data_IF_676704759653
#
_entry.id   IF_676704759653
#
_cell.length_a   1.000
_cell.length_b   1.000
_cell.length_c   1.000
_cell.angle_alpha   90.00
_cell.angle_beta   90.00
_cell.angle_gamma   90.00
#
_symmetry.space_group_name_H-M   'P 1'
#
loop_
_entity.id
_entity.type
_entity.pdbx_description
1 polymer ?
#
# COMPACT_ATOMS: atom_id res chain seq x y z
N UNK A 1 3.28 15.36 22.94
CA UNK A 1 3.74 13.78 22.27
C UNK A 1 3.85 14.08 20.68
N UNK A 2 3.35 15.45 19.71
CA UNK A 2 3.39 15.27 18.50
C UNK A 2 4.42 14.72 17.53
N UNK A 3 5.89 14.70 18.45
CA UNK A 3 7.15 14.72 17.80
C UNK A 3 7.24 13.20 17.75
N UNK A 4 6.58 12.29 18.93
CA UNK A 4 6.69 10.97 18.06
C UNK A 4 5.27 10.60 17.32
N UNK A 5 4.49 11.01 17.06
CA UNK A 5 3.44 10.66 16.21
C UNK A 5 3.86 11.11 14.99
N UNK A 6 4.39 12.28 14.64
CA UNK A 6 5.16 12.80 13.61
C UNK A 6 6.41 11.75 12.69
N UNK A 7 7.15 10.83 13.69
CA UNK A 7 8.25 10.32 13.69
C UNK A 7 7.64 9.01 12.81
N UNK A 8 6.59 8.47 13.38
CA UNK A 8 5.68 7.63 12.89
C UNK A 8 5.41 7.85 12.20
N UNK A 9 4.23 8.81 11.01
CA UNK A 9 3.92 9.34 10.23
C UNK A 9 4.27 9.60 9.25
N UNK A 10 6.09 9.69 9.66
CA UNK A 10 7.05 10.21 8.38
C UNK A 10 8.10 8.70 7.92
N UNK A 11 7.67 7.62 8.57
CA UNK A 11 8.53 6.35 8.49
C UNK A 11 7.04 5.52 7.63
N UNK A 12 6.01 5.54 8.39
CA UNK A 12 4.60 4.95 7.20
C UNK A 12 4.55 5.40 5.69
N UNK A 13 4.94 7.06 5.69
CA UNK A 13 4.79 7.53 4.69
C UNK A 13 5.92 6.88 3.71
N UNK A 14 6.78 6.62 4.03
CA UNK A 14 8.18 6.30 3.39
C UNK A 14 8.13 4.83 2.83
N UNK A 15 7.63 3.83 3.64
CA UNK A 15 7.36 2.62 3.23
C UNK A 15 5.94 2.62 2.45
N UNK A 16 4.99 3.38 3.07
CA UNK A 16 4.01 3.18 1.88
C UNK A 16 3.88 3.53 0.26
N UNK A 17 5.00 4.48 -0.25
CA UNK A 17 5.27 5.26 -1.50
C UNK A 17 6.55 4.36 -1.52
N UNK A 18 7.20 3.73 -1.01
CA UNK A 18 7.98 2.59 -1.60
C UNK A 18 7.71 1.03 -2.03
N UNK A 19 6.62 0.95 -1.34
CA UNK A 19 5.87 -0.11 -1.81
C UNK A 19 4.38 0.39 -2.97
N UNK A 20 4.44 1.29 -3.14
CA UNK A 20 3.66 1.56 -4.61
C UNK A 20 4.43 1.81 -5.85
N UNK A 21 6.13 2.47 -5.43
CA UNK A 21 6.84 2.17 -6.47
C UNK A 21 7.40 1.07 -6.85
N UNK A 22 7.44 0.28 -6.46
CA UNK A 22 8.10 -0.96 -6.14
C UNK A 22 7.18 -2.08 -6.93
N UNK A 23 6.07 -1.93 -6.29
CA UNK A 23 4.90 -3.37 -6.53
C UNK A 23 3.68 -2.91 -7.20
N UNK A 24 3.83 -1.15 -7.25
CA UNK A 24 2.17 -1.12 -7.64
C UNK A 24 0.91 -1.49 -6.84
N UNK A 25 1.39 -1.40 -5.61
CA UNK A 25 0.30 -1.24 -4.22
C UNK A 25 0.12 -0.84 -3.48
N UNK A 26 -1.17 -0.45 -3.50
CA UNK A 26 -1.33 0.46 -2.04
C UNK A 26 -1.52 -0.08 -0.51
N UNK A 27 -0.35 -0.37 -0.10
CA UNK A 27 -0.33 -1.27 1.61
C UNK A 27 -1.39 -0.20 2.35
N UNK A 28 -2.00 1.12 2.58
CA UNK A 28 -2.61 1.31 3.43
C UNK A 28 -4.37 1.50 3.33
N UNK A 29 -4.66 0.86 1.71
CA UNK A 29 -5.94 0.50 1.69
C UNK A 29 -5.98 -0.81 0.90
N UNK A 30 -5.38 -1.70 0.89
CA UNK A 30 -5.20 -3.00 0.21
C UNK A 30 -5.65 -3.35 -0.91
N UNK A 31 -5.30 -2.42 -1.76
CA UNK A 31 -5.29 -2.72 -3.10
C UNK A 31 -4.74 -2.22 -3.97
N UNK A 32 -4.28 -3.28 -5.27
CA UNK A 32 -3.46 -2.69 -6.65
C UNK A 32 -3.48 -1.38 -7.00
N UNK A 33 -2.48 -0.80 -7.55
CA UNK A 33 -2.63 0.53 -8.60
C UNK A 33 -2.28 -0.06 -9.69
N UNK A 34 -2.62 0.38 -10.71
CA UNK A 34 -2.11 0.36 -12.30
C UNK A 34 -0.65 0.12 -12.32
N UNK A 35 0.25 -0.79 -12.85
CA UNK A 35 1.45 -1.14 -13.10
C UNK A 35 2.06 -2.21 -13.59
N UNK A 36 2.98 -2.80 -13.21
CA UNK A 36 3.54 -3.93 -13.88
C UNK A 36 3.32 -5.17 -12.95
N UNK A 37 2.92 -5.41 -12.19
CA UNK A 37 2.21 -6.38 -10.94
C UNK A 37 0.85 -6.18 -11.24
N UNK A 38 0.32 -7.44 -11.72
CA UNK A 38 -1.25 -8.19 -11.29
C UNK A 38 -1.24 -8.82 -10.25
N UNK A 39 -2.04 -8.10 -8.84
CA UNK A 39 -2.61 -8.93 -7.94
C UNK A 39 -3.67 -9.29 -7.57
N UNK A 40 -3.71 -10.65 -6.99
CA UNK A 40 -4.63 -11.70 -7.42
C UNK A 40 -4.57 -12.00 -5.46
N UNK A 41 -6.04 -11.26 -4.78
CA UNK A 41 -6.10 -11.56 -3.66
C UNK A 41 -5.91 -13.40 -2.70
N UNK A 42 -5.65 -13.54 -1.98
CA UNK A 42 -5.26 -15.23 -1.98
C UNK A 42 -6.79 -16.11 -0.66
N UNK A 43 -7.08 -14.87 -0.83
CA UNK A 43 -8.50 -15.63 0.04
C UNK A 43 -9.79 -15.02 -0.50
N UNK A 44 -9.90 -14.62 -1.82
CA UNK A 44 -11.53 -14.70 -3.05
C UNK A 44 -12.73 -14.07 -2.46
N UNK A 45 -12.60 -12.57 -2.70
CA UNK A 45 -14.09 -12.65 -3.35
C UNK A 45 -13.71 -11.74 -4.52
N UNK A 46 -13.38 -12.48 -5.58
CA UNK A 46 -13.79 -11.57 -7.13
C UNK A 46 -14.73 -10.94 -6.98
N UNK A 47 -14.41 -9.46 -6.94
CA UNK A 47 -15.69 -8.67 -7.68
C UNK A 47 -15.04 -8.30 -9.32
N UNK A 48 -15.44 -9.26 -10.10
CA UNK A 48 -15.16 -9.46 -11.40
C UNK A 48 -16.40 -7.49 -11.82
N UNK A 49 -16.09 -6.84 -12.27
CA UNK A 49 -16.41 -6.40 -13.09
C UNK A 49 -16.87 -6.40 -14.34
#
# INVERSE_FOLDING_TARGET
>A
MAEIEAFFAAAELAERRRFAETYNYDVALDRPLDGRFEWTPVGGKTVSS
#
